data_IF_544550926246
#
_entry.id   IF_544550926246
#
_cell.length_a   1.000
_cell.length_b   1.000
_cell.length_c   1.000
_cell.angle_alpha   90.00
_cell.angle_beta   90.00
_cell.angle_gamma   90.00
#
_symmetry.space_group_name_H-M   'P 1'
#
loop_
_entity.id
_entity.type
_entity.pdbx_description
1 polymer ?
#
# COMPACT_ATOMS: atom_id res chain seq x y z
N UNK A 1 -79.35 -26.40 -9.07
CA UNK A 1 -78.77 -27.18 -7.56
C UNK A 1 -77.26 -28.50 -8.52
N UNK A 2 -78.17 -28.81 -9.98
CA UNK A 2 -77.17 -29.39 -10.39
C UNK A 2 -75.53 -28.80 -10.91
N UNK A 3 -75.47 -27.25 -10.68
CA UNK A 3 -74.26 -26.76 -11.04
C UNK A 3 -73.24 -26.73 -9.20
N UNK A 4 -74.10 -26.99 -8.51
CA UNK A 4 -73.83 -26.49 -6.74
C UNK A 4 -73.58 -28.14 -6.69
N UNK A 5 -74.00 -29.11 -7.34
CA UNK A 5 -73.27 -30.71 -6.65
C UNK A 5 -72.37 -30.85 -7.95
N UNK A 6 -71.91 -30.50 -8.51
CA UNK A 6 -70.82 -30.47 -9.47
C UNK A 6 -69.71 -29.66 -8.91
N UNK A 7 -69.98 -28.79 -8.34
CA UNK A 7 -68.47 -27.81 -7.18
C UNK A 7 -68.43 -28.61 -6.57
N UNK A 8 -69.35 -29.51 -5.19
CA UNK A 8 -69.26 -30.24 -4.06
C UNK A 8 -68.73 -31.25 -4.45
N UNK A 9 -68.11 -31.66 -6.07
CA UNK A 9 -67.74 -32.98 -5.88
C UNK A 9 -68.72 -34.16 -6.26
N UNK A 10 -70.48 -34.05 -5.80
CA UNK A 10 -71.47 -35.31 -6.05
C UNK A 10 -71.87 -35.31 -7.60
N UNK A 11 -72.34 -36.25 -8.04
CA UNK A 11 -73.10 -36.87 -9.40
C UNK A 11 -73.86 -35.88 -9.16
N UNK A 12 -74.55 -34.86 -10.31
CA UNK A 12 -75.74 -34.09 -10.54
C UNK A 12 -76.81 -34.93 -10.85
N UNK A 13 -77.38 -36.03 -9.42
CA UNK A 13 -78.88 -36.48 -9.78
C UNK A 13 -79.44 -35.89 -8.63
N UNK A 14 -80.91 -35.97 -9.04
CA UNK A 14 -81.71 -35.25 -8.22
C UNK A 14 -81.78 -35.91 -6.88
N UNK A 15 -81.57 -36.97 -6.90
CA UNK A 15 -81.47 -37.89 -5.56
C UNK A 15 -80.66 -37.19 -4.61
N UNK A 16 -79.47 -36.81 -5.37
CA UNK A 16 -78.22 -36.39 -4.37
C UNK A 16 -78.21 -34.75 -3.89
N UNK A 17 -79.61 -34.19 -4.96
CA UNK A 17 -79.58 -32.77 -5.00
C UNK A 17 -80.91 -32.80 -3.52
N UNK A 18 -81.49 -33.84 -3.60
CA UNK A 18 -82.23 -34.19 -2.50
C UNK A 18 -81.58 -33.90 -0.81
N UNK A 19 -80.67 -35.11 -1.26
CA UNK A 19 -79.84 -35.66 -0.02
C UNK A 19 -78.80 -34.12 0.96
N UNK A 20 -78.45 -33.78 -0.26
CA UNK A 20 -77.17 -32.35 0.05
C UNK A 20 -77.86 -31.38 0.75
N UNK A 21 -79.36 -31.19 0.14
CA UNK A 21 -80.12 -29.79 0.55
C UNK A 21 -80.83 -30.48 2.18
N UNK A 22 -80.79 -31.78 2.54
CA UNK A 22 -81.34 -31.92 3.91
C UNK A 22 -80.42 -32.06 4.64
N UNK A 23 -78.76 -32.27 4.42
CA UNK A 23 -77.60 -32.07 5.34
C UNK A 23 -77.78 -30.76 5.84
N UNK A 24 -77.38 -30.56 7.44
CA UNK A 24 -77.48 -29.64 8.19
C UNK A 24 -76.41 -28.56 8.13
N UNK A 25 -74.94 -29.52 7.40
CA UNK A 25 -74.00 -28.78 7.06
C UNK A 25 -73.61 -27.80 5.95
N UNK A 26 -74.82 -28.36 5.05
CA UNK A 26 -74.37 -27.42 3.60
C UNK A 26 -73.94 -26.01 3.73
N UNK A 27 -75.32 -24.89 4.26
CA UNK A 27 -74.34 -24.16 4.16
C UNK A 27 -73.13 -23.66 4.86
N UNK A 28 -72.73 -24.70 5.61
CA UNK A 28 -71.37 -24.63 6.37
C UNK A 28 -70.09 -24.94 5.21
N UNK A 29 -70.31 -25.93 4.62
CA UNK A 29 -69.87 -26.50 3.14
C UNK A 29 -69.70 -25.58 2.28
N UNK A 30 -70.93 -24.83 2.34
CA UNK A 30 -70.69 -23.33 0.90
C UNK A 30 -69.59 -22.47 1.59
N UNK A 31 -70.01 -21.88 2.89
CA UNK A 31 -69.14 -21.37 3.23
C UNK A 31 -67.47 -21.12 3.44
N UNK A 32 -66.69 -22.56 3.87
CA UNK A 32 -65.61 -22.97 4.13
C UNK A 32 -65.71 -23.82 2.43
N UNK A 33 -66.07 -23.51 1.52
CA UNK A 33 -65.45 -24.23 -0.17
C UNK A 33 -64.22 -23.61 -0.30
N UNK A 34 -63.20 -24.87 -0.57
CA UNK A 34 -61.91 -24.45 -1.16
C UNK A 34 -62.02 -23.78 -2.62
N UNK A 35 -61.85 -22.57 -2.66
CA UNK A 35 -62.37 -21.25 -4.08
C UNK A 35 -60.62 -21.39 -4.82
N UNK A 36 -59.90 -21.91 -4.09
CA UNK A 36 -58.30 -21.85 -4.45
C UNK A 36 -58.14 -22.93 -5.18
N UNK A 37 -58.40 -24.24 -4.98
CA UNK A 37 -58.34 -25.35 -5.76
C UNK A 37 -59.10 -26.24 -6.68
N UNK A 38 -59.99 -25.47 -7.24
CA UNK A 38 -60.85 -26.17 -8.23
C UNK A 38 -60.55 -26.56 -9.96
N UNK A 39 -60.81 -27.41 -9.69
CA UNK A 39 -60.44 -28.51 -11.42
C UNK A 39 -60.73 -27.62 -12.27
N UNK A 40 -59.95 -27.73 -13.59
CA UNK A 40 -60.74 -26.81 -14.93
C UNK A 40 -61.66 -27.50 -15.69
N UNK A 41 -61.71 -29.04 -15.03
CA UNK A 41 -63.06 -29.85 -15.56
C UNK A 41 -64.21 -29.69 -15.06
N UNK A 42 -64.24 -28.86 -13.95
CA UNK A 42 -65.36 -28.82 -13.05
C UNK A 42 -65.85 -27.15 -13.26
N UNK A 43 -64.62 -26.11 -13.36
CA UNK A 43 -64.79 -24.84 -13.83
C UNK A 43 -65.05 -24.79 -15.46
N UNK A 44 -65.43 -25.33 -16.33
CA UNK A 44 -66.06 -25.48 -17.63
C UNK A 44 -67.25 -26.31 -17.57
N UNK A 45 -67.69 -27.25 -16.76
CA UNK A 45 -68.73 -27.92 -16.55
C UNK A 45 -69.97 -26.63 -15.97
N UNK A 46 -69.33 -25.83 -15.30
CA UNK A 46 -69.99 -24.82 -14.46
C UNK A 46 -70.53 -23.75 -15.64
N UNK A 47 -69.24 -23.42 -16.16
CA UNK A 47 -69.33 -22.00 -17.18
C UNK A 47 -70.94 -22.28 -18.16
N UNK A 48 -71.14 -23.75 -18.62
CA UNK A 48 -72.45 -23.65 -19.37
C UNK A 48 -73.16 -23.79 -18.98
N UNK A 49 -73.21 -24.14 -17.09
CA UNK A 49 -74.62 -23.57 -16.18
C UNK A 49 -74.25 -21.75 -16.28
N UNK A 50 -73.18 -21.32 -16.18
CA UNK A 50 -73.30 -19.81 -15.80
C UNK A 50 -73.63 -18.56 -17.40
N UNK A 51 -73.19 -19.51 -18.59
CA UNK A 51 -73.65 -18.80 -19.56
C UNK A 51 -74.92 -18.90 -19.97
N UNK A 52 -76.07 -20.01 -19.68
CA UNK A 52 -77.41 -19.96 -20.05
C UNK A 52 -78.18 -18.56 -19.61
N UNK A 53 -78.63 -18.16 -20.83
CA UNK A 53 -79.42 -17.20 -20.38
C UNK A 53 -80.51 -17.10 -20.11
N UNK A 54 -81.52 -18.49 -19.67
CA UNK A 54 -82.65 -18.85 -18.63
C UNK A 54 -81.95 -18.96 -17.21
N UNK A 55 -80.29 -19.34 -17.21
CA UNK A 55 -80.29 -19.13 -16.03
C UNK A 55 -79.83 -18.02 -14.50
N UNK A 56 -79.90 -17.02 -15.63
CA UNK A 56 -79.35 -15.60 -14.97
C UNK A 56 -80.48 -15.25 -13.86
N UNK A 57 -79.53 -15.12 -12.79
CA UNK A 57 -79.87 -14.27 -11.04
C UNK A 57 -80.94 -13.35 -11.54
N UNK A 58 -81.71 -12.78 -12.07
CA UNK A 58 -83.09 -11.92 -11.69
C UNK A 58 -84.00 -12.69 -12.66
N UNK A 59 -84.07 -13.87 -13.48
CA UNK A 59 -84.78 -14.78 -14.23
C UNK A 59 -85.20 -15.66 -12.71
N UNK A 60 -84.38 -16.27 -12.07
CA UNK A 60 -84.14 -17.20 -11.40
C UNK A 60 -84.70 -16.61 -9.82
N UNK A 61 -84.52 -15.37 -9.85
CA UNK A 61 -85.36 -14.64 -8.38
C UNK A 61 -86.44 -14.81 -9.06
N UNK A 62 -87.47 -14.80 -9.54
CA UNK A 62 -88.74 -14.89 -10.27
C UNK A 62 -89.47 -15.97 -9.07
N UNK A 63 -88.48 -17.08 -8.76
CA UNK A 63 -89.09 -18.47 -8.98
C UNK A 63 -88.62 -18.76 -7.33
N UNK A 64 -87.12 -18.09 -7.09
CA UNK A 64 -86.83 -18.37 -5.22
C UNK A 64 -85.77 -17.61 -5.52
N UNK A 65 -85.53 -16.79 -3.83
CA UNK A 65 -84.49 -15.64 -3.79
C UNK A 65 -83.49 -16.82 -3.21
N UNK A 66 -83.62 -17.81 -2.86
CA UNK A 66 -82.79 -18.94 -2.14
C UNK A 66 -81.94 -19.05 -3.45
N UNK A 67 -82.34 -19.41 -4.37
CA UNK A 67 -82.26 -20.03 -5.81
C UNK A 67 -81.29 -18.87 -6.04
N UNK A 68 -81.73 -17.62 -6.19
CA UNK A 68 -80.99 -16.70 -6.81
C UNK A 68 -79.34 -16.53 -5.95
N UNK A 69 -79.58 -16.13 -4.86
CA UNK A 69 -78.45 -16.70 -3.97
C UNK A 69 -77.48 -17.66 -3.87
N UNK A 70 -78.09 -18.71 -4.48
CA UNK A 70 -76.84 -19.81 -4.72
C UNK A 70 -76.30 -19.86 -6.25
N UNK A 71 -77.07 -19.29 -7.13
CA UNK A 71 -76.75 -18.72 -8.29
C UNK A 71 -75.30 -18.31 -8.45
N UNK A 72 -75.48 -16.22 -7.58
CA UNK A 72 -74.69 -15.84 -7.44
C UNK A 72 -73.67 -16.37 -6.83
N UNK A 73 -73.23 -17.44 -5.81
CA UNK A 73 -72.46 -18.09 -5.32
C UNK A 73 -71.85 -18.57 -6.22
N UNK A 74 -72.40 -19.51 -7.13
CA UNK A 74 -71.62 -20.26 -8.30
C UNK A 74 -71.14 -19.30 -9.39
N UNK A 75 -71.51 -18.08 -9.48
CA UNK A 75 -70.88 -16.96 -10.66
C UNK A 75 -70.20 -16.88 -10.18
N UNK A 76 -69.82 -16.33 -9.09
CA UNK A 76 -69.05 -15.10 -7.78
C UNK A 76 -67.98 -16.75 -7.68
N UNK A 77 -67.24 -18.02 -7.60
CA UNK A 77 -66.69 -19.05 -7.18
C UNK A 77 -65.88 -19.13 -9.01
N UNK A 78 -67.00 -19.14 -9.72
CA UNK A 78 -66.41 -19.52 -11.93
C UNK A 78 -65.56 -18.46 -11.68
N UNK A 79 -66.04 -16.82 -11.43
CA UNK A 79 -64.99 -15.95 -11.56
C UNK A 79 -63.43 -15.56 -10.89
N UNK A 80 -63.70 -16.06 -9.67
CA UNK A 80 -62.44 -16.20 -9.16
C UNK A 80 -61.51 -17.09 -9.02
N UNK A 81 -61.87 -18.34 -9.29
CA UNK A 81 -61.19 -19.42 -10.16
C UNK A 81 -60.61 -18.94 -11.10
N UNK A 82 -61.27 -18.03 -11.92
CA UNK A 82 -60.60 -17.88 -13.47
C UNK A 82 -59.38 -16.65 -13.18
N UNK A 83 -59.77 -15.98 -11.80
CA UNK A 83 -58.78 -14.69 -11.89
C UNK A 83 -57.60 -15.49 -11.05
N UNK A 84 -57.92 -16.32 -9.84
CA UNK A 84 -57.04 -17.20 -9.05
C UNK A 84 -55.70 -17.58 -10.09
N UNK A 85 -56.03 -18.05 -11.22
CA UNK A 85 -55.61 -19.13 -12.66
C UNK A 85 -54.68 -17.62 -12.78
N UNK A 86 -54.79 -16.80 -13.06
CA UNK A 86 -53.89 -15.52 -13.53
C UNK A 86 -53.20 -15.19 -12.59
N UNK A 87 -53.66 -14.88 -11.00
CA UNK A 87 -52.84 -14.24 -10.21
C UNK A 87 -51.50 -14.75 -9.18
N UNK A 88 -52.24 -16.24 -8.76
CA UNK A 88 -51.65 -17.09 -8.49
C UNK A 88 -49.83 -17.47 -9.09
N UNK A 89 -49.82 -17.83 -10.28
CA UNK A 89 -48.69 -17.88 -10.88
C UNK A 89 -47.61 -16.02 -11.29
N UNK A 90 -48.43 -15.07 -10.83
CA UNK A 90 -48.09 -13.65 -10.45
C UNK A 90 -47.09 -13.71 -9.29
N UNK A 91 -48.50 -13.87 -8.52
CA UNK A 91 -48.03 -14.39 -6.57
C UNK A 91 -46.54 -14.88 -6.62
N UNK A 92 -46.43 -15.80 -6.74
CA UNK A 92 -45.75 -16.90 -7.19
C UNK A 92 -44.10 -16.67 -7.80
N UNK A 93 -44.05 -15.75 -8.47
CA UNK A 93 -43.22 -15.32 -9.90
C UNK A 93 -42.88 -13.95 -8.99
N UNK A 94 -43.46 -13.65 -8.17
CA UNK A 94 -43.21 -12.14 -7.03
C UNK A 94 -42.62 -12.60 -6.12
N UNK A 95 -43.03 -13.63 -5.40
CA UNK A 95 -42.37 -14.45 -4.08
C UNK A 95 -40.96 -14.89 -4.36
N UNK A 96 -41.01 -15.34 -5.68
CA UNK A 96 -39.33 -15.86 -6.05
C UNK A 96 -38.47 -14.69 -6.63
N UNK A 97 -38.84 -13.75 -7.43
CA UNK A 97 -38.19 -12.63 -7.38
C UNK A 97 -37.76 -11.76 -6.06
N UNK A 98 -38.67 -11.50 -5.25
CA UNK A 98 -38.32 -11.14 -3.86
C UNK A 98 -37.38 -11.77 -3.14
N UNK A 99 -37.33 -13.05 -3.33
CA UNK A 99 -36.44 -14.08 -2.74
C UNK A 99 -35.21 -13.86 -3.57
N UNK A 100 -35.04 -13.67 -4.46
CA UNK A 100 -33.81 -13.65 -5.39
C UNK A 100 -33.42 -12.08 -5.26
N UNK A 101 -34.21 -11.13 -5.30
CA UNK A 101 -33.68 -9.37 -5.08
C UNK A 101 -33.31 -9.30 -3.87
N UNK A 102 -33.67 -10.28 -2.46
CA UNK A 102 -32.51 -9.73 -1.36
C UNK A 102 -31.67 -10.90 -1.18
N UNK A 103 -31.59 -12.30 -1.64
CA UNK A 103 -30.25 -13.03 -1.69
C UNK A 103 -29.29 -11.99 -2.42
N UNK A 104 -29.73 -11.80 -3.35
CA UNK A 104 -28.27 -10.58 -4.67
C UNK A 104 -28.22 -9.33 -3.77
N UNK A 105 -28.91 -8.48 -3.24
CA UNK A 105 -28.48 -7.65 -2.23
C UNK A 105 -27.50 -7.83 -1.04
N UNK A 106 -28.23 -9.01 -0.52
CA UNK A 106 -26.97 -9.51 0.61
C UNK A 106 -25.47 -9.95 0.08
N UNK A 107 -25.93 -10.45 -1.49
CA UNK A 107 -24.22 -10.55 -1.93
C UNK A 107 -23.70 -9.61 -2.25
N UNK A 108 -24.69 -8.50 -2.87
CA UNK A 108 -23.58 -7.06 -2.94
C UNK A 108 -23.49 -6.16 -2.18
N UNK A 109 -24.19 -6.21 -0.70
CA UNK A 109 -23.59 -5.74 0.27
C UNK A 109 -22.48 -6.37 1.17
N UNK A 110 -21.79 -7.56 1.19
CA UNK A 110 -20.76 -8.41 1.52
C UNK A 110 -19.92 -8.20 0.67
N UNK A 111 -19.97 -8.04 -0.88
CA UNK A 111 -19.37 -7.41 -1.87
C UNK A 111 -18.40 -6.37 -1.66
N UNK A 112 -19.54 -5.12 -1.13
CA UNK A 112 -19.32 -3.92 -1.03
C UNK A 112 -18.13 -3.36 0.27
N UNK A 113 -18.82 -4.60 1.64
CA UNK A 113 -18.28 -4.59 2.66
C UNK A 113 -16.51 -4.83 2.47
N UNK A 114 -16.53 -6.01 1.72
CA UNK A 114 -15.10 -6.43 1.58
C UNK A 114 -14.31 -6.13 0.26
N UNK A 115 -14.87 -4.96 -0.79
CA UNK A 115 -14.21 -4.08 -1.05
C UNK A 115 -13.40 -2.47 -0.42
N UNK A 116 -14.19 -2.49 0.58
CA UNK A 116 -13.90 -0.95 1.28
C UNK A 116 -12.78 -1.66 2.03
N UNK A 117 -13.06 -2.86 2.92
CA UNK A 117 -11.91 -3.28 3.74
C UNK A 117 -10.71 -3.11 3.12
N UNK A 118 -10.87 -3.59 1.71
CA UNK A 118 -9.31 -4.23 0.55
C UNK A 118 -8.80 -2.69 0.21
N UNK A 119 -9.83 -1.40 -0.02
CA UNK A 119 -8.95 -0.24 -0.35
C UNK A 119 -8.35 0.54 0.91
N UNK A 120 -9.04 0.24 2.17
CA UNK A 120 -8.74 1.11 3.40
C UNK A 120 -6.99 -0.08 3.65
N UNK A 121 -6.57 -1.43 3.29
CA UNK A 121 -5.54 -1.78 3.50
C UNK A 121 -4.48 -1.72 2.77
N UNK A 122 -4.96 -1.18 1.16
CA UNK A 122 -4.21 -0.91 0.40
C UNK A 122 -3.71 0.73 0.36
N UNK A 123 -4.25 1.45 0.88
CA UNK A 123 -4.41 2.66 1.63
C UNK A 123 -3.08 2.59 2.48
N UNK A 124 -3.24 1.82 3.17
CA UNK A 124 -2.04 1.39 4.48
C UNK A 124 -0.96 1.17 3.68
N UNK A 125 -0.86 0.30 2.75
CA UNK A 125 0.32 0.10 1.90
C UNK A 125 0.83 1.11 1.34
N UNK A 126 0.57 1.79 0.60
CA UNK A 126 0.59 3.11 -0.34
C UNK A 126 1.06 3.62 0.64
N UNK A 127 0.77 4.05 2.19
CA UNK A 127 1.22 5.16 3.35
C UNK A 127 2.94 4.51 3.55
N UNK A 128 2.98 3.01 3.76
CA UNK A 128 4.24 2.26 4.06
C UNK A 128 5.17 2.34 3.47
N UNK A 129 4.67 2.37 2.12
CA UNK A 129 5.70 1.94 0.78
C UNK A 129 6.27 3.58 0.54
N UNK A 130 5.61 4.34 0.50
CA UNK A 130 6.09 5.94 0.20
C UNK A 130 7.01 5.95 1.60
N UNK A 131 6.58 5.88 2.60
CA UNK A 131 7.64 5.74 3.65
C UNK A 131 9.03 5.46 3.95
N UNK A 132 8.56 3.93 3.27
CA UNK A 132 9.68 2.85 2.93
C UNK A 132 10.60 3.87 1.87
N UNK A 133 9.84 4.16 0.83
CA UNK A 133 11.02 4.86 -0.51
C UNK A 133 11.30 5.94 0.12
N UNK A 134 11.12 6.97 0.57
CA UNK A 134 11.76 8.19 1.59
C UNK A 134 12.85 7.61 2.47
N UNK A 135 12.46 6.46 3.22
CA UNK A 135 13.95 6.29 4.01
C UNK A 135 14.81 5.93 3.02
N UNK A 136 14.87 5.10 2.25
CA UNK A 136 15.72 4.60 1.33
C UNK A 136 16.13 5.03 0.66
N UNK A 137 15.80 6.44 0.13
CA UNK A 137 16.61 8.04 -0.71
C UNK A 137 17.08 8.08 0.16
N UNK A 138 16.97 8.75 1.58
CA UNK A 138 17.77 9.36 2.11
C UNK A 138 18.84 8.39 2.80
N UNK A 139 18.53 7.22 2.68
CA UNK A 139 20.23 5.98 3.25
C UNK A 139 20.74 6.24 1.95
N UNK A 140 20.46 5.92 0.79
CA UNK A 140 21.34 6.19 -0.24
C UNK A 140 21.78 7.34 -0.12
N UNK A 141 21.55 8.76 -0.48
CA UNK A 141 22.30 9.30 0.07
C UNK A 141 22.80 9.83 1.30
N UNK A 142 23.03 9.39 2.30
CA UNK A 142 23.81 9.51 3.34
C UNK A 142 25.03 8.42 2.99
N UNK A 143 24.80 7.35 2.66
CA UNK A 143 25.82 6.71 1.88
C UNK A 143 26.80 7.45 1.01
N UNK A 144 26.14 7.57 -0.01
CA UNK A 144 26.92 8.10 -1.41
C UNK A 144 27.97 9.42 -0.55
N UNK A 145 27.04 10.47 0.48
CA UNK A 145 27.86 11.39 0.74
C UNK A 145 28.99 10.66 2.17
N UNK A 146 28.43 9.61 2.97
CA UNK A 146 29.86 9.05 3.46
C UNK A 146 30.90 8.61 2.56
N UNK A 147 30.83 7.69 1.53
CA UNK A 147 31.49 7.24 0.88
C UNK A 147 32.57 8.35 -0.36
N UNK A 148 32.07 9.75 -0.59
CA UNK A 148 32.99 10.54 -1.03
C UNK A 148 33.74 11.59 0.00
N UNK A 149 33.18 11.49 1.53
CA UNK A 149 33.82 11.65 2.69
C UNK A 149 35.31 10.61 2.99
N UNK A 150 34.58 9.24 2.96
CA UNK A 150 36.22 8.21 3.01
C UNK A 150 36.92 8.44 2.08
N UNK A 151 36.36 8.64 1.25
CA UNK A 151 37.46 8.87 -0.63
C UNK A 151 38.74 9.80 -0.37
N UNK A 152 37.78 11.29 0.31
CA UNK A 152 38.68 12.52 0.57
C UNK A 152 39.66 11.80 1.22
N UNK A 153 38.87 11.22 2.53
CA UNK A 153 39.97 11.36 3.97
C UNK A 153 40.86 10.03 3.65
N UNK A 154 41.18 8.97 2.24
CA UNK A 154 41.87 8.19 1.86
C UNK A 154 42.79 9.37 0.98
N UNK A 155 42.57 9.46 0.52
CA UNK A 155 43.50 10.55 -0.42
C UNK A 155 44.38 11.84 0.11
N UNK A 156 43.49 12.28 1.45
CA UNK A 156 44.55 13.10 2.29
C UNK A 156 45.27 12.29 3.15
N UNK A 157 44.93 11.33 3.67
CA UNK A 157 46.15 9.84 4.17
C UNK A 157 46.63 9.68 4.00
N UNK A 158 47.05 9.39 2.45
CA UNK A 158 48.09 8.68 1.28
C UNK A 158 49.14 10.14 1.13
N UNK A 159 48.16 11.18 0.36
CA UNK A 159 49.08 12.24 0.60
C UNK A 159 50.08 13.18 1.87
N UNK A 160 49.14 12.86 2.96
CA UNK A 160 50.34 13.32 4.31
C UNK A 160 51.17 12.30 4.44
N UNK A 161 50.65 11.10 3.93
CA UNK A 161 52.28 9.95 4.56
C UNK A 161 53.31 10.38 4.10
N UNK A 162 53.33 11.08 2.61
CA UNK A 162 54.92 11.21 2.44
C UNK A 162 55.62 12.34 3.11
N UNK A 163 54.50 13.75 3.42
CA UNK A 163 55.18 14.72 4.01
C UNK A 163 55.42 14.27 5.24
N UNK A 164 54.54 13.69 5.80
CA UNK A 164 54.84 12.46 7.57
C UNK A 164 56.65 12.03 7.23
N UNK A 165 56.35 11.56 6.29
CA UNK A 165 58.12 10.60 6.21
C UNK A 165 59.32 11.90 6.18
N UNK A 166 58.70 12.52 5.32
CA UNK A 166 59.77 13.83 5.00
C UNK A 166 60.01 14.53 5.83
N UNK A 167 59.16 14.91 7.04
CA UNK A 167 59.02 15.86 8.58
C UNK A 167 59.90 14.84 9.60
N UNK A 168 59.47 13.71 9.37
CA UNK A 168 60.86 12.64 10.35
C UNK A 168 62.09 12.80 10.20
N UNK A 169 62.83 13.14 8.52
CA UNK A 169 64.00 13.14 8.06
C UNK A 169 64.57 14.39 8.33
N UNK A 170 63.58 15.52 8.33
CA UNK A 170 63.84 17.27 8.50
C UNK A 170 64.06 17.23 10.04
N UNK A 171 63.02 16.84 11.08
CA UNK A 171 63.38 16.71 12.10
C UNK A 171 65.20 16.50 12.41
N UNK A 172 64.59 14.34 12.09
CA UNK A 172 66.14 14.41 12.25
C UNK A 172 67.74 14.62 11.96
N UNK A 173 67.38 15.56 10.97
CA UNK A 173 68.84 16.35 10.44
C UNK A 173 68.55 17.43 10.96
N UNK A 174 68.01 18.24 11.24
CA UNK A 174 67.96 19.42 12.50
C UNK A 174 68.55 19.27 13.95
N UNK A 175 67.91 17.92 13.77
CA UNK A 175 68.51 17.59 15.34
C UNK A 175 70.54 17.22 15.67
N UNK A 176 70.55 16.72 14.13
CA UNK A 176 72.16 16.74 14.25
C UNK A 176 72.61 18.43 13.59
N UNK A 177 72.12 18.63 12.65
CA UNK A 177 72.40 19.94 12.80
C UNK A 177 72.45 21.25 14.09
N UNK A 178 71.65 20.71 14.68
CA UNK A 178 71.79 21.62 16.16
C UNK A 178 72.93 21.12 17.15
N UNK A 179 72.89 19.79 17.46
CA UNK A 179 74.37 19.47 17.96
C UNK A 179 75.33 20.02 17.39
N UNK A 180 75.39 20.10 16.22
CA UNK A 180 77.12 20.77 15.16
C UNK A 180 77.28 21.79 15.68
N UNK A 181 75.95 23.24 15.73
CA UNK A 181 75.50 24.56 15.82
C UNK A 181 76.41 25.03 16.69
N UNK A 182 77.26 24.85 17.54
CA UNK A 182 78.23 25.38 18.09
C UNK A 182 79.55 25.52 17.78
N UNK A 183 80.02 24.93 17.19
CA UNK A 183 81.43 24.41 16.37
C UNK A 183 81.03 25.27 15.19
N UNK A 184 79.82 25.15 14.43
CA UNK A 184 79.73 25.48 13.19
C UNK A 184 79.66 27.97 13.18
N UNK A 185 78.96 27.83 14.53
CA UNK A 185 79.05 29.56 14.75
C UNK A 185 80.08 29.68 15.22
N UNK A 186 81.06 28.94 15.75
CA UNK A 186 82.50 29.42 16.32
C UNK A 186 83.44 29.43 14.72
N UNK A 187 83.41 28.58 14.12
CA UNK A 187 84.59 28.81 12.71
C UNK A 187 83.90 29.96 11.94
N UNK A 188 82.27 30.05 11.90
CA UNK A 188 82.16 31.20 11.16
C UNK A 188 81.95 32.61 11.74
N UNK A 189 81.77 32.76 13.06
CA UNK A 189 82.49 33.77 13.65
C UNK A 189 84.03 34.01 13.61
N UNK A 190 84.65 33.21 13.64
CA UNK A 190 86.31 33.54 13.80
C UNK A 190 86.92 33.84 12.69
N UNK A 191 85.79 33.38 11.05
CA UNK A 191 85.66 33.72 9.92
C UNK A 191 85.61 35.40 9.53
N UNK A 192 84.79 35.33 10.29
CA UNK A 192 84.67 37.27 10.02
C UNK A 192 85.07 37.91 10.59
N UNK A 193 85.63 37.74 11.59
CA UNK A 193 86.33 38.70 12.46
C UNK A 193 87.88 38.87 12.20
N UNK A 194 88.48 37.73 11.61
CA UNK A 194 90.00 37.67 11.60
C UNK A 194 90.39 37.33 9.98
N UNK A 195 89.28 37.12 9.30
CA UNK A 195 89.99 36.39 8.17
C UNK A 195 89.87 37.71 6.90
N UNK A 196 89.16 38.63 7.34
CA UNK A 196 88.91 39.96 6.39
C UNK A 196 89.53 40.17 5.11
N UNK A 197 90.66 40.50 6.00
CA UNK A 197 92.28 40.82 5.34
C UNK A 197 93.54 40.15 4.44
N UNK A 198 93.32 39.06 4.93
CA UNK A 198 94.08 38.12 4.26
C UNK A 198 93.54 37.35 3.01
N UNK A 199 94.71 36.99 2.17
CA UNK A 199 94.44 35.98 0.89
C UNK A 199 93.48 35.17 0.76
N UNK A 200 93.57 34.30 0.07
CA UNK A 200 92.64 32.90 0.06
C UNK A 200 93.11 31.93 0.33
N UNK A 201 94.70 32.06 0.17
CA UNK A 201 95.29 30.55 0.68
C UNK A 201 95.74 30.65 1.76
N UNK A 202 95.84 31.93 2.51
CA UNK A 202 96.03 31.82 4.07
C UNK A 202 94.95 31.68 4.57
N UNK A 203 93.76 31.92 3.87
CA UNK A 203 92.75 31.65 4.69
C UNK A 203 92.21 30.64 4.96
N UNK A 204 92.70 29.70 3.40
CA UNK A 204 92.52 28.52 3.60
C UNK A 204 93.17 27.59 4.61
N UNK A 205 94.49 27.85 4.66
CA UNK A 205 95.18 27.41 5.37
C UNK A 205 95.10 27.76 6.93
N UNK A 206 94.42 28.80 7.57
CA UNK A 206 94.14 29.41 8.81
C UNK A 206 92.50 28.27 8.86
N UNK A 207 92.15 28.09 8.80
CA UNK A 207 90.88 27.32 8.70
C UNK A 207 91.11 26.00 8.52
N UNK A 208 91.71 25.14 8.25
CA UNK A 208 92.51 24.01 8.22
C UNK A 208 92.44 23.69 9.43
N UNK A 209 93.81 24.45 10.22
CA UNK A 209 94.66 24.29 11.36
C UNK A 209 93.02 24.58 12.28
N UNK A 210 92.09 25.62 12.06
CA UNK A 210 91.09 25.50 12.68
C UNK A 210 90.11 24.47 12.97
N UNK A 211 89.49 23.98 12.12
CA UNK A 211 88.97 22.38 12.07
C UNK A 211 89.41 21.49 12.70
N UNK A 212 91.25 21.79 12.30
CA UNK A 212 91.51 20.60 13.09
C UNK A 212 91.23 20.62 14.87
N UNK A 213 92.17 22.35 15.44
CA UNK A 213 91.70 22.35 16.46
C UNK A 213 90.14 21.76 17.35
N UNK A 214 89.04 22.28 16.71
CA UNK A 214 87.90 21.66 16.98
C UNK A 214 87.62 20.88 17.46
N UNK A 215 88.54 19.60 16.47
CA UNK A 215 88.10 18.46 16.38
C UNK A 215 88.40 17.88 17.71
N UNK A 216 89.91 18.56 17.97
CA UNK A 216 90.78 17.90 19.59
C UNK A 216 90.49 17.96 20.21
N UNK A 217 89.58 18.91 20.36
CA UNK A 217 88.80 19.76 21.15
C UNK A 217 87.25 19.37 21.61
N UNK A 218 87.23 18.20 20.73
CA UNK A 218 85.58 17.33 20.76
C UNK A 218 84.37 18.22 20.64
N UNK A 219 84.72 19.51 19.84
CA UNK A 219 83.88 20.12 19.66
C UNK A 219 83.15 19.70 17.98
N UNK A 220 81.46 19.35 18.66
CA UNK A 220 80.84 19.17 17.83
C UNK A 220 80.68 20.34 16.67
N UNK A 221 81.24 19.70 14.89
CA UNK A 221 80.81 20.76 14.20
C UNK A 221 80.88 19.78 12.80
N UNK A 222 80.55 20.55 11.85
CA UNK A 222 80.34 19.96 10.35
C UNK A 222 81.55 19.58 9.79
N UNK A 223 81.77 19.02 9.27
CA UNK A 223 83.08 18.35 8.95
C UNK A 223 83.74 19.37 7.69
N UNK A 224 82.84 19.28 7.10
CA UNK A 224 83.00 20.38 5.78
C UNK A 224 82.10 21.13 5.48
N UNK A 225 82.16 22.21 6.30
CA UNK A 225 81.78 23.58 7.07
C UNK A 225 81.84 24.79 5.64
N UNK A 226 80.97 24.86 4.65
CA UNK A 226 81.00 25.85 3.58
C UNK A 226 80.93 26.80 4.52
N UNK A 227 81.26 28.04 4.91
CA UNK A 227 80.88 29.28 5.17
C UNK A 227 80.20 30.18 5.01
N UNK A 228 79.77 30.48 3.50
CA UNK A 228 79.03 30.85 3.00
C UNK A 228 77.73 30.68 2.29
N UNK A 229 77.55 28.94 2.71
CA UNK A 229 76.36 28.47 2.34
C UNK A 229 75.61 28.76 4.31
N UNK A 230 76.21 28.58 4.98
CA UNK A 230 76.01 28.41 6.57
C UNK A 230 75.48 29.94 7.02
N UNK A 231 76.02 30.93 6.02
CA UNK A 231 75.95 32.76 6.77
C UNK A 231 74.88 32.93 5.62
N UNK A 232 74.88 32.78 4.44
CA UNK A 232 73.63 33.92 3.69
C UNK A 232 73.22 32.40 3.06
N UNK A 233 71.84 32.56 3.02
CA UNK A 233 71.09 32.18 1.98
C UNK A 233 71.55 31.87 0.40
N UNK A 234 71.08 30.99 -0.79
CA UNK A 234 71.65 31.11 -1.75
C UNK A 234 70.44 32.16 -2.56
N UNK A 235 69.54 32.69 -2.53
CA UNK A 235 68.69 33.20 -2.91
C UNK A 235 69.05 34.98 -2.51
N UNK A 236 69.42 35.19 -1.32
CA UNK A 236 69.82 36.41 -1.42
C UNK A 236 71.32 36.71 -2.22
N UNK A 237 72.32 35.34 -2.01
CA UNK A 237 73.50 35.32 -2.98
C UNK A 237 73.30 35.80 -4.56
N UNK A 238 72.31 35.29 -4.93
CA UNK A 238 71.83 35.34 -6.44
C UNK A 238 71.06 36.45 -6.42
N UNK A 239 70.41 37.82 -5.54
CA UNK A 239 70.21 38.92 -5.64
C UNK A 239 71.40 39.96 -6.09
N UNK A 240 72.74 39.58 -5.35
CA UNK A 240 74.02 40.51 -5.63
C UNK A 240 74.49 40.20 -6.27
N UNK A 241 74.33 39.18 -7.59
CA UNK A 241 75.01 38.69 -8.70
C UNK A 241 74.12 39.18 -9.63
#
# INVERSE_FOLDING_TARGET
MEAVLILLGKEPTWENAKKVLSESTFLNDLKNFDRDHISEKTLKRIALYTKNPELEPDKVAVVSLACKSLMLWIMAIENYGKVYRIVAPKQEKLDNAIKSLEEKQAALASAKKKLEELQAVIEELYIQLNEKTELLNDLRAKEERLRKQLERAIILVESLSGERERWIETVAQLDISFERLPGDCLLSTAFVTYLGAFDTKYREDLLSKWRQLIKELLIPATPDLKIAVFLCDPVSIREWN
#
